data_IF_044133575750
#
_entry.id   IF_044133575750
#
_cell.length_a   1.000
_cell.length_b   1.000
_cell.length_c   1.000
_cell.angle_alpha   90.00
_cell.angle_beta   90.00
_cell.angle_gamma   90.00
#
_symmetry.space_group_name_H-M   'P 1'
#
loop_
_entity.id
_entity.type
_entity.pdbx_description
1 polymer ?
#
# COMPACT_ATOMS: atom_id res chain seq x y z
N UNK A 1 57.53 -22.29 -26.41
CA UNK A 1 56.42 -21.69 -27.33
C UNK A 1 55.12 -22.39 -26.30
N UNK A 2 54.43 -21.64 -25.40
CA UNK A 2 53.05 -20.90 -25.60
C UNK A 2 51.83 -22.31 -25.99
N UNK A 3 51.16 -22.27 -24.30
CA UNK A 3 49.77 -22.20 -24.59
C UNK A 3 48.91 -22.95 -25.41
N UNK A 4 48.07 -23.42 -25.31
CA UNK A 4 46.11 -23.12 -24.88
C UNK A 4 45.21 -24.15 -24.27
N UNK A 5 45.14 -24.73 -23.16
CA UNK A 5 44.42 -25.36 -22.73
C UNK A 5 42.83 -24.15 -23.03
N UNK A 6 42.10 -25.29 -23.28
CA UNK A 6 40.57 -24.50 -23.48
C UNK A 6 40.06 -25.17 -22.33
N UNK A 7 39.73 -23.70 -21.48
CA UNK A 7 38.57 -24.52 -20.42
C UNK A 7 37.39 -23.78 -20.94
N UNK A 8 35.86 -24.37 -21.28
CA UNK A 8 34.70 -23.75 -21.43
C UNK A 8 34.32 -22.78 -20.20
N UNK A 9 34.63 -21.76 -20.14
CA UNK A 9 33.51 -20.45 -19.18
C UNK A 9 31.77 -21.28 -19.55
N UNK A 10 31.74 -21.88 -18.59
CA UNK A 10 30.25 -21.90 -17.88
C UNK A 10 29.84 -20.28 -17.50
N UNK A 11 29.37 -19.53 -18.15
CA UNK A 11 28.56 -18.27 -18.22
C UNK A 11 27.04 -18.87 -17.28
N UNK A 12 27.59 -18.20 -15.85
CA UNK A 12 26.64 -18.50 -14.81
C UNK A 12 25.89 -17.36 -15.01
N UNK A 13 24.41 -17.44 -15.92
CA UNK A 13 23.30 -16.68 -16.74
C UNK A 13 22.50 -16.22 -15.20
N UNK A 14 23.31 -16.00 -13.83
CA UNK A 14 22.83 -15.16 -12.79
C UNK A 14 21.85 -14.66 -13.40
N UNK A 15 20.68 -14.82 -13.80
CA UNK A 15 19.47 -13.90 -13.69
C UNK A 15 19.51 -12.83 -12.95
N UNK A 16 19.69 -11.22 -13.32
CA UNK A 16 19.73 -10.27 -12.19
C UNK A 16 18.29 -9.92 -11.99
N UNK A 17 18.33 -10.30 -10.70
CA UNK A 17 17.01 -9.80 -10.47
C UNK A 17 16.79 -8.23 -10.59
N UNK A 18 16.09 -7.62 -11.96
CA UNK A 18 16.10 -6.98 -12.01
C UNK A 18 15.40 -5.61 -11.08
N UNK A 19 15.49 -5.01 -10.56
CA UNK A 19 15.02 -4.08 -9.40
C UNK A 19 14.17 -3.33 -10.39
N UNK A 20 12.31 -3.47 -9.80
CA UNK A 20 11.26 -3.43 -10.41
C UNK A 20 10.95 -2.12 -9.59
N UNK A 21 10.14 -1.35 -9.90
CA UNK A 21 9.24 -0.44 -8.82
C UNK A 21 7.70 -2.00 -8.84
N UNK A 22 7.78 -1.49 -6.96
CA UNK A 22 6.48 -2.29 -6.99
C UNK A 22 4.86 -2.31 -8.07
N UNK A 23 4.49 -3.44 -7.85
CA UNK A 23 3.17 -3.41 -8.61
C UNK A 23 1.80 -2.45 -8.40
N UNK A 24 1.23 -2.01 -8.20
CA UNK A 24 -0.28 -1.51 -8.11
C UNK A 24 -1.01 -2.71 -7.06
N UNK A 25 -1.28 -3.95 -8.04
CA UNK A 25 -1.84 -4.80 -7.42
C UNK A 25 -1.63 -5.66 -6.24
N UNK A 26 0.30 -5.72 -6.30
CA UNK A 26 0.56 -6.17 -4.75
C UNK A 26 0.93 -5.39 -3.83
N UNK A 27 1.13 -4.34 -4.03
CA UNK A 27 0.49 -3.17 -3.00
C UNK A 27 -1.05 -3.34 -2.46
N UNK A 28 -1.77 -2.89 -3.37
CA UNK A 28 -3.14 -3.33 -3.08
C UNK A 28 -3.55 -4.13 -2.06
N UNK A 29 -3.21 -5.94 -2.61
CA UNK A 29 -2.96 -6.86 -1.55
C UNK A 29 -2.37 -7.25 -0.03
N UNK A 30 -0.85 -6.62 0.09
CA UNK A 30 -0.56 -6.17 1.13
C UNK A 30 -1.38 -5.25 1.96
N UNK A 31 -1.60 -4.27 1.49
CA UNK A 31 -2.51 -3.08 2.24
C UNK A 31 -3.49 -3.77 2.68
N UNK A 32 -4.38 -4.11 2.02
CA UNK A 32 -5.21 -5.27 1.83
C UNK A 32 -5.05 -6.33 3.75
N UNK A 33 -4.23 -7.07 3.40
CA UNK A 33 -4.39 -8.40 4.20
C UNK A 33 -3.25 -7.73 6.21
N UNK A 34 -2.98 -5.92 5.76
CA UNK A 34 -2.32 -5.58 7.19
C UNK A 34 -3.94 -5.16 7.54
N UNK A 35 -5.29 -4.40 7.05
CA UNK A 35 -6.34 -4.03 7.19
C UNK A 35 -6.39 -2.31 6.78
N UNK A 36 -5.53 -2.08 5.98
CA UNK A 36 -5.15 -0.23 6.02
C UNK A 36 -5.96 -0.13 5.05
N UNK A 37 -7.16 -1.29 4.09
CA UNK A 37 -7.71 -0.71 3.26
C UNK A 37 -9.12 -0.32 3.56
N UNK A 38 -9.49 0.25 5.07
CA UNK A 38 -10.66 0.96 5.50
C UNK A 38 -10.36 2.21 5.51
N UNK A 39 -9.26 2.95 5.68
CA UNK A 39 -8.81 4.27 5.52
C UNK A 39 -9.79 4.63 4.74
N UNK A 40 -9.53 4.49 3.49
CA UNK A 40 -10.47 4.63 2.29
C UNK A 40 -11.71 4.91 2.71
N UNK A 41 -12.86 4.55 3.33
CA UNK A 41 -14.17 4.85 3.62
C UNK A 41 -14.07 5.88 4.57
N UNK A 42 -13.48 5.93 5.27
CA UNK A 42 -13.09 7.32 6.74
C UNK A 42 -12.91 8.31 5.97
N UNK A 43 -12.22 8.16 4.93
CA UNK A 43 -11.25 9.47 4.40
C UNK A 43 -12.45 9.92 3.60
N UNK A 44 -12.88 8.94 2.73
CA UNK A 44 -13.61 9.24 1.85
C UNK A 44 -15.42 10.45 2.26
N UNK A 45 -15.67 9.43 3.49
CA UNK A 45 -16.75 10.67 4.24
C UNK A 45 -15.98 11.97 4.53
N UNK A 46 -14.91 11.71 4.84
CA UNK A 46 -14.09 13.29 5.63
C UNK A 46 -14.32 13.98 4.42
N UNK A 47 -13.85 13.75 2.97
CA UNK A 47 -13.92 14.44 1.80
C UNK A 47 -14.58 14.62 1.77
N UNK A 48 -16.11 14.27 1.86
CA UNK A 48 -17.41 14.48 0.94
C UNK A 48 -17.86 15.76 2.12
N UNK A 49 -17.83 15.44 4.00
CA UNK A 49 -18.40 16.05 4.57
C UNK A 49 -17.68 17.37 4.75
N UNK A 50 -16.22 17.59 3.99
CA UNK A 50 -15.52 18.75 4.25
C UNK A 50 -14.86 19.59 3.00
N UNK A 51 -15.96 18.85 1.50
CA UNK A 51 -15.98 19.67 0.56
C UNK A 51 -17.76 19.76 0.33
N UNK A 52 -17.42 21.18 0.36
CA UNK A 52 -18.98 22.32 -0.06
C UNK A 52 -19.59 21.59 -1.12
N UNK A 53 -19.24 21.44 -2.32
CA UNK A 53 -19.96 21.03 -3.26
C UNK A 53 -20.20 19.68 -3.52
N UNK A 54 -19.72 18.50 -2.56
CA UNK A 54 -19.85 17.24 -2.35
C UNK A 54 -20.90 17.22 -1.48
N UNK A 55 -20.63 18.12 -0.49
CA UNK A 55 -21.43 17.96 0.72
C UNK A 55 -23.49 18.48 0.28
N UNK A 56 -23.31 19.33 -0.64
CA UNK A 56 -24.33 20.43 -1.08
C UNK A 56 -25.31 19.17 -2.26
N UNK A 57 -24.82 17.79 -2.16
CA UNK A 57 -25.40 17.01 -2.98
C UNK A 57 -26.53 16.47 -2.59
N UNK A 58 -27.52 15.76 -3.23
CA UNK A 58 -29.06 14.61 -2.61
C UNK A 58 -27.91 13.43 -1.62
N UNK A 59 -28.14 13.29 -0.73
CA UNK A 59 -27.80 11.79 0.51
C UNK A 59 -27.61 10.86 -0.61
N UNK A 60 -28.32 10.43 -1.56
CA UNK A 60 -28.45 9.46 -2.30
C UNK A 60 -26.87 9.65 -3.69
N UNK A 61 -26.24 10.90 -3.74
CA UNK A 61 -25.40 11.24 -5.07
C UNK A 61 -23.90 11.16 -4.02
N UNK A 62 -24.41 11.78 -2.46
CA UNK A 62 -23.13 11.28 -1.94
C UNK A 62 -23.12 10.38 -1.27
N UNK A 63 -23.81 8.94 -1.30
CA UNK A 63 -23.78 7.72 -0.66
C UNK A 63 -22.56 7.16 -2.23
N UNK A 64 -23.45 7.51 -3.94
CA UNK A 64 -22.27 7.67 -4.78
C UNK A 64 -21.44 7.43 -4.70
N UNK A 65 -20.83 8.97 -4.70
CA UNK A 65 -19.78 9.46 -4.14
C UNK A 65 -18.76 9.22 -3.75
N UNK A 66 -19.15 8.36 -2.86
CA UNK A 66 -18.07 7.62 -1.32
C UNK A 66 -17.25 6.39 -2.47
N UNK A 67 -17.75 5.48 -3.06
CA UNK A 67 -16.95 4.85 -3.68
C UNK A 67 -15.63 5.59 -4.89
N UNK A 68 -16.26 6.20 -5.87
CA UNK A 68 -15.51 6.90 -6.62
C UNK A 68 -14.37 7.82 -5.53
N UNK A 69 -14.69 8.11 -4.74
CA UNK A 69 -13.54 9.10 -3.89
C UNK A 69 -12.78 8.46 -3.00
N UNK A 70 -12.94 6.61 -2.47
CA UNK A 70 -12.66 6.18 -1.70
C UNK A 70 -11.36 5.27 -2.86
N UNK A 71 -11.84 4.88 -3.78
CA UNK A 71 -11.05 4.60 -4.98
C UNK A 71 -9.50 5.17 -5.39
N UNK A 72 -9.69 6.56 -5.44
CA UNK A 72 -8.96 7.42 -5.62
C UNK A 72 -7.35 8.15 -4.46
N UNK A 73 -8.61 7.71 -3.60
CA UNK A 73 -7.41 8.14 -2.33
C UNK A 73 -6.80 6.76 -1.87
N UNK A 74 -7.43 5.47 -1.91
CA UNK A 74 -6.71 4.31 -1.87
C UNK A 74 -5.28 4.07 -3.28
N UNK A 75 -6.08 4.39 -4.39
CA UNK A 75 -5.12 4.51 -5.51
C UNK A 75 -3.81 5.78 -4.72
N UNK A 76 -4.25 6.64 -4.93
CA UNK A 76 -2.97 7.55 -3.80
C UNK A 76 -2.08 7.19 -3.01
N UNK A 77 -2.44 6.70 -1.91
CA UNK A 77 -2.37 5.78 -0.77
C UNK A 77 -1.24 4.47 -1.23
N UNK A 78 -1.46 3.64 -2.27
CA UNK A 78 -0.51 3.04 -2.74
C UNK A 78 0.21 3.70 -4.00
N UNK A 79 0.11 4.87 -4.86
CA UNK A 79 1.20 5.10 -5.11
C UNK A 79 2.12 6.05 -4.24
N UNK A 80 1.89 6.49 -3.16
CA UNK A 80 2.81 7.24 -2.15
C UNK A 80 3.45 5.44 -2.16
N UNK A 81 3.08 4.79 -1.88
CA UNK A 81 4.19 3.33 -1.06
C UNK A 81 5.07 2.89 -2.26
N UNK A 82 4.02 3.13 -3.15
CA UNK A 82 4.99 2.68 -4.57
C UNK A 82 6.36 4.00 -4.73
N UNK A 83 6.45 4.79 -4.23
CA UNK A 83 6.90 6.00 -4.65
C UNK A 83 8.41 5.83 -3.39
N UNK A 84 8.01 5.69 -2.05
CA UNK A 84 8.52 5.64 -0.97
C UNK A 84 9.13 4.43 -1.13
N UNK A 85 8.88 3.45 -1.50
CA UNK A 85 9.54 1.94 -2.04
C UNK A 85 10.95 1.99 -2.50
N UNK A 86 10.64 2.99 -3.82
CA UNK A 86 11.56 3.17 -4.91
C UNK A 86 11.71 1.99 -6.45
N UNK A 87 12.77 2.12 -6.58
CA UNK A 87 12.86 1.01 -8.03
C UNK A 87 13.28 -0.26 -7.70
N UNK A 88 13.21 -0.82 -6.48
CA UNK A 88 13.40 -1.95 -6.14
C UNK A 88 12.16 -2.57 -5.43
N UNK A 89 11.11 -1.68 -4.88
CA UNK A 89 9.97 -1.86 -4.08
C UNK A 89 9.42 -2.90 -4.34
N UNK A 90 9.82 -3.88 -6.13
CA UNK A 90 8.89 -5.55 -5.92
C UNK A 90 9.24 -6.37 -4.71
N UNK A 91 10.56 -6.31 -4.59
CA UNK A 91 11.47 -6.91 -3.78
C UNK A 91 10.59 -6.74 -2.23
N UNK A 92 10.80 -5.88 -1.74
CA UNK A 92 10.29 -5.62 -0.65
C UNK A 92 8.90 -5.94 -0.58
N UNK A 93 8.21 -5.90 -1.61
CA UNK A 93 6.68 -6.22 -1.45
C UNK A 93 6.19 -8.13 -1.08
N UNK A 94 7.29 -8.68 -2.52
CA UNK A 94 7.46 -9.34 -2.56
C UNK A 94 8.04 -10.24 -0.92
N UNK A 95 8.81 -9.95 -0.54
CA UNK A 95 8.93 -10.34 0.80
C UNK A 95 8.11 -10.00 2.26
N UNK A 96 7.22 -8.58 1.89
CA UNK A 96 6.31 -8.87 3.02
C UNK A 96 5.00 -10.02 2.28
N UNK A 97 4.76 -10.24 1.37
CA UNK A 97 3.66 -11.20 0.82
C UNK A 97 4.56 -12.71 1.24
N UNK A 98 5.29 -13.03 1.34
CA UNK A 98 5.92 -14.17 2.03
C UNK A 98 5.71 -14.09 3.50
N UNK A 99 6.09 -13.03 3.76
CA UNK A 99 6.38 -12.96 5.25
C UNK A 99 4.58 -13.34 5.96
N UNK A 100 3.40 -12.52 5.77
CA UNK A 100 2.06 -12.29 5.83
C UNK A 100 1.47 -13.35 5.54
N UNK A 101 1.92 -14.16 5.00
CA UNK A 101 1.41 -15.86 4.53
C UNK A 101 1.56 -16.78 5.34
N UNK A 102 2.84 -16.22 6.49
CA UNK A 102 2.93 -17.31 7.85
C UNK A 102 1.95 -17.04 9.30
N UNK A 103 2.40 -17.66 9.79
CA UNK A 103 1.19 -17.60 11.38
C UNK A 103 1.70 -16.37 12.07
N UNK A 104 3.05 -16.22 11.84
CA UNK A 104 3.68 -14.79 12.45
C UNK A 104 3.09 -13.88 11.89
N UNK A 105 3.09 -13.62 10.48
CA UNK A 105 2.66 -12.29 9.98
C UNK A 105 1.41 -12.23 9.50
N UNK A 106 0.40 -13.15 10.03
CA UNK A 106 -0.95 -13.25 10.19
C UNK A 106 -1.82 -12.89 11.13
N UNK A 107 -0.52 -12.72 12.93
CA UNK A 107 -0.75 -11.92 14.08
C UNK A 107 -0.27 -10.48 13.99
N UNK A 108 1.11 -10.38 12.99
CA UNK A 108 0.88 -9.09 12.81
C UNK A 108 0.05 -8.34 12.01
N UNK A 109 -0.42 -8.74 10.77
CA UNK A 109 -1.37 -7.90 10.17
C UNK A 109 -2.90 -7.87 11.16
N UNK A 110 -3.02 -9.20 11.78
CA UNK A 110 -3.96 -8.89 13.21
C UNK A 110 -3.61 -7.60 14.42
N UNK A 111 -2.45 -7.32 14.29
CA UNK A 111 -2.22 -6.48 15.15
C UNK A 111 -2.52 -5.22 14.18
N UNK A 112 -2.35 -4.79 12.87
CA UNK A 112 -2.31 -3.22 12.39
C UNK A 112 -3.64 -3.19 12.50
N UNK A 113 -4.88 -4.32 12.18
CA UNK A 113 -6.32 -3.71 11.91
C UNK A 113 -6.94 -3.40 13.37
N UNK A 114 -5.79 -3.57 14.45
CA UNK A 114 -6.71 -3.32 15.78
C UNK A 114 -5.56 -2.62 17.15
N UNK A 115 -5.07 -2.19 16.30
CA UNK A 115 -3.94 -1.22 16.88
C UNK A 115 -3.55 0.33 16.89
N UNK A 116 -2.74 0.79 17.91
CA UNK A 116 -2.10 1.94 17.39
C UNK A 116 -0.91 1.73 16.85
N UNK A 117 -0.27 2.52 15.98
CA UNK A 117 1.40 1.74 15.38
C UNK A 117 2.55 1.70 16.52
N UNK A 118 1.78 2.53 17.93
CA UNK A 118 2.69 2.38 19.05
C UNK A 118 3.34 1.23 19.62
N UNK A 119 1.62 -0.01 19.16
CA UNK A 119 1.81 -1.05 20.15
C UNK A 119 1.43 -2.23 19.11
N UNK A 120 1.36 -1.93 17.94
CA UNK A 120 1.54 -2.94 17.04
C UNK A 120 2.20 -4.16 16.78
N UNK A 121 3.16 -4.04 17.46
CA UNK A 121 4.58 -5.14 17.15
C UNK A 121 4.63 -5.76 18.13
N UNK A 122 4.16 -5.10 19.73
CA UNK A 122 4.10 -5.93 20.81
C UNK A 122 2.74 -6.85 21.15
N UNK A 123 1.26 -6.20 20.37
CA UNK A 123 0.55 -6.90 19.87
C UNK A 123 0.71 -8.29 19.53
N UNK A 124 1.53 -7.75 18.55
CA UNK A 124 1.68 -9.32 17.66
C UNK A 124 2.43 -10.12 17.54
N UNK A 125 3.24 -9.85 19.40
CA UNK A 125 4.21 -10.99 19.72
C UNK A 125 4.05 -11.05 21.17
N UNK A 126 2.44 -10.49 21.27
CA UNK A 126 1.64 -11.36 23.00
C UNK A 126 1.28 -12.40 23.01
N UNK A 127 0.92 -13.07 21.46
CA UNK A 127 -0.05 -14.56 21.43
C UNK A 127 1.01 -15.69 20.69
N UNK A 128 2.19 -15.56 20.45
CA UNK A 128 3.43 -16.07 19.95
C UNK A 128 4.15 -16.69 20.55
N UNK A 129 4.70 -18.28 20.34
CA UNK A 129 5.48 -18.94 20.91
C UNK A 129 6.80 -19.14 19.95
N UNK A 130 7.60 -20.00 20.21
CA UNK A 130 8.49 -20.77 19.82
C UNK A 130 9.00 -19.79 18.62
N UNK A 131 8.92 -20.85 17.78
CA UNK A 131 9.58 -20.57 16.14
C UNK A 131 8.85 -19.56 15.60
N UNK A 132 7.44 -18.89 15.67
CA UNK A 132 6.77 -18.15 15.33
C UNK A 132 7.05 -16.72 15.50
N UNK A 133 7.36 -16.35 16.59
CA UNK A 133 8.14 -15.90 17.68
C UNK A 133 8.99 -14.99 16.79
N UNK A 134 10.38 -16.01 16.99
CA UNK A 134 11.33 -15.58 16.36
C UNK A 134 11.59 -14.90 14.80
N UNK A 135 10.81 -15.66 14.53
CA UNK A 135 10.63 -15.25 13.02
C UNK A 135 9.50 -14.17 12.87
N UNK A 136 8.92 -13.47 13.80
CA UNK A 136 8.55 -11.83 13.52
C UNK A 136 9.58 -11.43 14.05
N UNK A 137 10.33 -11.41 15.05
CA UNK A 137 11.77 -10.42 15.55
C UNK A 137 12.09 -10.18 14.15
N UNK A 138 12.55 -11.45 13.65
CA UNK A 138 13.73 -11.59 12.62
C UNK A 138 13.22 -10.85 11.09
N UNK A 139 12.03 -10.73 10.88
CA UNK A 139 10.79 -10.19 9.98
C UNK A 139 10.55 -8.55 10.31
N UNK A 140 10.43 -8.06 11.68
CA UNK A 140 10.91 -6.86 11.80
C UNK A 140 12.04 -5.84 12.02
N UNK A 141 13.05 -7.21 12.12
CA UNK A 141 14.51 -6.30 12.09
C UNK A 141 14.90 -6.35 10.77
N UNK A 142 14.09 -6.79 9.59
CA UNK A 142 14.46 -6.89 8.33
C UNK A 142 14.89 -5.77 7.48
N UNK A 143 15.33 -5.25 6.72
CA UNK A 143 15.26 -3.82 5.67
C UNK A 143 13.81 -4.06 5.12
N UNK A 144 13.27 -4.94 4.98
CA UNK A 144 11.87 -4.75 3.94
C UNK A 144 10.61 -4.40 4.65
N UNK A 145 10.67 -4.68 6.18
CA UNK A 145 9.78 -4.53 7.26
C UNK A 145 10.38 -2.47 7.35
N UNK A 146 11.17 -2.37 7.48
CA UNK A 146 11.53 -0.76 7.62
C UNK A 146 11.13 0.22 6.65
N UNK A 147 11.47 -0.33 5.12
CA UNK A 147 11.00 0.26 4.28
C UNK A 147 9.88 0.46 3.69
N UNK A 148 8.88 -0.30 4.35
CA UNK A 148 7.60 -0.14 4.25
C UNK A 148 6.88 0.08 5.35
N UNK A 149 7.15 0.43 6.57
CA UNK A 149 7.17 1.25 7.66
C UNK A 149 7.02 2.38 7.41
N UNK A 150 8.46 3.01 6.73
CA UNK A 150 8.80 4.18 6.34
C UNK A 150 8.10 4.78 5.73
N UNK A 151 7.62 4.29 4.10
CA UNK A 151 6.41 4.66 3.63
C UNK A 151 5.17 5.12 4.02
N UNK A 152 4.90 4.75 5.14
CA UNK A 152 3.68 5.00 5.96
C UNK A 152 3.48 6.16 6.43
N UNK A 153 5.13 6.23 7.04
CA UNK A 153 5.18 7.60 8.13
C UNK A 153 4.88 8.81 7.27
N UNK A 154 5.44 8.70 5.58
CA UNK A 154 5.15 10.21 4.43
C UNK A 154 4.24 10.54 4.56
N UNK A 155 2.53 9.68 4.79
CA UNK A 155 1.75 10.10 4.40
C UNK A 155 0.77 10.13 2.98
N UNK A 156 -0.17 9.87 2.77
CA UNK A 156 -0.80 10.25 1.60
C UNK A 156 -0.91 11.62 1.02
N UNK A 157 -0.26 12.53 0.92
CA UNK A 157 -0.67 13.74 0.34
C UNK A 157 -1.99 13.83 -0.20
N UNK A 158 -2.93 14.90 0.46
CA UNK A 158 -4.16 14.51 -0.57
C UNK A 158 -3.50 15.45 -1.75
N UNK A 159 -4.24 14.92 -3.44
CA UNK A 159 -3.79 15.25 -4.22
C UNK A 159 -4.66 16.95 -4.66
N UNK A 160 -3.30 17.43 -4.92
CA UNK A 160 -3.40 19.27 -5.42
C UNK A 160 -4.38 19.01 -6.40
N UNK A 161 -4.77 18.62 -7.37
CA UNK A 161 -5.81 18.32 -8.32
C UNK A 161 -7.16 17.52 -7.86
N UNK A 162 -7.29 17.46 -6.90
CA UNK A 162 -8.42 16.33 -6.44
C UNK A 162 -9.66 16.23 -7.31
N UNK A 163 -10.24 17.76 -7.58
CA UNK A 163 -11.33 17.68 -8.49
C UNK A 163 -10.85 17.32 -9.22
N UNK A 164 -10.37 17.57 -10.31
CA UNK A 164 -9.67 17.01 -11.70
C UNK A 164 -9.75 15.60 -12.30
N UNK A 165 -9.55 14.91 -11.00
CA UNK A 165 -8.92 13.81 -10.95
C UNK A 165 -10.56 12.85 -10.55
N UNK A 166 -11.70 13.41 -9.71
CA UNK A 166 -12.95 13.14 -9.16
C UNK A 166 -14.11 13.37 -10.28
N UNK A 167 -13.45 14.85 -10.91
CA UNK A 167 -14.90 14.79 -11.98
C UNK A 167 -15.27 13.33 -13.31
N UNK A 168 -14.59 13.09 -13.48
CA UNK A 168 -14.35 12.12 -14.54
C UNK A 168 -15.29 10.54 -13.76
N UNK A 169 -14.38 10.20 -12.77
CA UNK A 169 -15.17 9.27 -11.79
C UNK A 169 -16.63 9.53 -11.30
N UNK A 170 -16.72 10.80 -10.88
CA UNK A 170 -18.59 10.83 -10.53
C UNK A 170 -19.15 10.81 -11.58
N UNK A 171 -18.65 11.27 -12.76
CA UNK A 171 -19.83 11.50 -14.08
C UNK A 171 -20.10 10.16 -14.17
N UNK A 172 -19.20 9.49 -14.61
CA UNK A 172 -19.37 8.13 -15.00
C UNK A 172 -20.10 6.96 -14.72
N UNK A 173 -19.75 6.90 -12.98
CA UNK A 173 -20.12 5.93 -11.96
C UNK A 173 -21.46 6.45 -11.44
N UNK A 174 -21.84 8.08 -11.12
CA UNK A 174 -22.57 8.35 -10.40
C UNK A 174 -23.56 9.05 -10.97
N UNK A 175 -23.26 9.86 -12.24
CA UNK A 175 -23.77 10.47 -13.64
C UNK A 175 -23.78 12.18 -12.45
N UNK A 176 -22.81 12.66 -11.52
CA UNK A 176 -22.86 13.61 -10.73
C UNK A 176 -21.99 14.60 -11.65
N UNK A 177 -22.38 15.60 -11.95
CA UNK A 177 -21.20 16.28 -13.11
C UNK A 177 -21.08 17.62 -12.12
N UNK A 178 -19.79 17.57 -11.79
CA UNK A 178 -18.73 19.00 -11.39
C UNK A 178 -17.94 19.79 -11.94
N UNK A 179 -17.51 20.70 -11.73
CA UNK A 179 -16.79 21.48 -11.95
C UNK A 179 -15.26 20.70 -11.12
N UNK A 180 -14.31 20.65 -11.53
CA UNK A 180 -13.03 20.62 -11.05
C UNK A 180 -12.84 21.66 -9.85
N UNK A 181 -12.88 22.86 -10.22
CA UNK A 181 -12.81 23.96 -9.56
C UNK A 181 -13.61 23.73 -8.19
N UNK A 182 -14.67 23.48 -8.45
CA UNK A 182 -16.20 23.53 -7.04
C UNK A 182 -15.75 22.48 -6.16
N UNK A 183 -14.67 21.28 -6.40
CA UNK A 183 -13.39 19.98 -5.29
C UNK A 183 -12.68 20.39 -4.80
N UNK A 184 -11.84 21.65 -5.34
CA UNK A 184 -10.33 22.30 -5.20
C UNK A 184 -10.38 23.29 -4.26
#
# INVERSE_FOLDING_TARGET
MRSLALLPLLWCVAGAAQAAPAADADVAAVVKTLGLGTLGTTMASLVIDTTPALKALPEADQQCAQAPVRDLLDAQFRGSIITGLGSDGDAVIAEWSRFLATPAGKALAGGFANSTPENTEAKAAAGLAGPDRAQLAAFIGSPAYRRLVASFESGPAMPDNLGAQLAKPLQDQCRIVMNPDDIS
#
